data_IF_480420508783
#
_entry.id   IF_480420508783
#
_cell.length_a   1.000
_cell.length_b   1.000
_cell.length_c   1.000
_cell.angle_alpha   90.00
_cell.angle_beta   90.00
_cell.angle_gamma   90.00
#
_symmetry.space_group_name_H-M   'P 1'
#
loop_
_entity.id
_entity.type
_entity.pdbx_description
1 polymer ?
#
# COMPACT_ATOMS: atom_id res chain seq x y z
N UNK A 1 -17.39 -9.57 -16.15
CA UNK A 1 -17.49 -7.52 -15.83
C UNK A 1 -18.67 -6.85 -15.69
N UNK A 2 -19.18 -6.68 -14.86
CA UNK A 2 -20.48 -5.49 -14.97
C UNK A 2 -20.07 -4.38 -15.52
N UNK A 3 -20.84 -3.98 -16.51
CA UNK A 3 -20.67 -2.39 -16.97
C UNK A 3 -20.37 -0.97 -15.51
N UNK A 4 -19.35 -0.26 -15.39
CA UNK A 4 -19.07 0.53 -14.74
C UNK A 4 -20.11 1.61 -15.65
N UNK A 5 -20.88 2.41 -14.23
CA UNK A 5 -21.33 4.14 -14.11
C UNK A 5 -20.79 4.81 -14.29
N UNK A 6 -20.32 5.57 -15.11
CA UNK A 6 -19.41 6.43 -15.34
C UNK A 6 -20.05 7.90 -15.67
N UNK A 7 -19.78 8.81 -14.87
CA UNK A 7 -20.31 10.17 -15.46
C UNK A 7 -20.02 10.76 -16.61
N UNK A 8 -20.95 11.56 -16.93
CA UNK A 8 -20.72 11.79 -18.08
C UNK A 8 -19.36 12.73 -18.26
N UNK A 9 -18.96 12.58 -19.35
CA UNK A 9 -17.62 13.33 -19.68
C UNK A 9 -15.98 11.98 -19.37
N UNK A 10 -16.67 10.97 -18.94
CA UNK A 10 -15.76 9.95 -18.53
C UNK A 10 -15.70 8.44 -19.48
N UNK A 11 -14.92 7.92 -19.97
CA UNK A 11 -14.85 6.90 -20.31
C UNK A 11 -13.62 5.76 -19.52
N UNK A 12 -13.78 4.45 -19.78
CA UNK A 12 -13.25 3.94 -19.34
C UNK A 12 -12.99 2.42 -20.34
N UNK A 13 -11.57 2.03 -20.21
CA UNK A 13 -11.05 0.92 -20.69
C UNK A 13 -10.33 -0.02 -19.73
N UNK A 14 -10.39 -1.51 -20.54
CA UNK A 14 -9.46 -2.54 -20.21
C UNK A 14 -8.46 -2.25 -20.13
N UNK A 15 -7.07 -1.66 -19.21
CA UNK A 15 -5.52 -1.78 -19.27
C UNK A 15 -4.63 -3.34 -19.49
N UNK A 16 -5.03 -3.95 -18.10
CA UNK A 16 -4.62 -4.85 -18.23
C UNK A 16 -5.40 -6.02 -17.42
N UNK A 17 -5.36 -7.32 -17.18
CA UNK A 17 -5.66 -8.14 -16.37
C UNK A 17 -4.58 -8.97 -15.60
N UNK A 18 -4.98 -8.25 -14.10
CA UNK A 18 -4.05 -8.97 -13.19
C UNK A 18 -5.10 -9.80 -11.98
N UNK A 19 -3.81 -10.78 -11.67
CA UNK A 19 -4.48 -11.21 -10.39
C UNK A 19 -4.55 -10.58 -9.02
N UNK A 20 -5.70 -10.37 -8.13
CA UNK A 20 -5.29 -10.09 -7.27
C UNK A 20 -5.08 -8.76 -7.21
N UNK A 21 -4.96 -7.50 -7.67
CA UNK A 21 -4.43 -6.74 -8.09
C UNK A 21 -4.32 -5.74 -6.76
N UNK A 22 -3.69 -5.29 -5.91
CA UNK A 22 -3.76 -4.30 -4.67
C UNK A 22 -2.99 -2.60 -5.01
N UNK A 23 -2.24 -2.72 -4.36
CA UNK A 23 -1.79 -1.01 -4.99
C UNK A 23 -0.59 -0.92 -6.42
N UNK A 24 -1.64 0.15 -6.76
CA UNK A 24 -0.76 0.51 -7.61
C UNK A 24 0.20 1.99 -7.78
N UNK A 25 1.50 1.78 -8.43
CA UNK A 25 2.40 2.71 -8.55
C UNK A 25 3.05 3.01 -9.96
N UNK A 26 2.66 4.73 -10.25
CA UNK A 26 3.61 4.78 -11.85
C UNK A 26 5.20 5.33 -11.12
N UNK A 27 5.89 4.36 -11.81
CA UNK A 27 7.25 4.50 -12.02
C UNK A 27 7.41 5.90 -12.94
N UNK A 28 8.86 6.57 -12.45
CA UNK A 28 9.43 7.74 -13.31
C UNK A 28 8.91 8.00 -14.73
N UNK A 29 9.65 6.89 -15.07
CA UNK A 29 9.31 6.29 -16.72
C UNK A 29 7.24 6.17 -17.50
N UNK A 30 6.71 6.13 -16.24
CA UNK A 30 5.53 6.26 -16.96
C UNK A 30 4.75 4.70 -16.75
N UNK A 31 5.83 3.53 -16.46
CA UNK A 31 5.43 2.34 -16.31
C UNK A 31 4.37 1.91 -15.43
N UNK A 32 3.51 1.48 -15.22
CA UNK A 32 2.36 0.87 -14.24
C UNK A 32 2.95 0.07 -13.63
N UNK A 33 3.08 0.06 -11.88
CA UNK A 33 3.71 -1.42 -11.22
C UNK A 33 2.68 -1.81 -10.20
N UNK A 34 2.08 -3.00 -9.96
CA UNK A 34 0.94 -3.57 -9.39
C UNK A 34 1.40 -4.51 -8.56
N UNK A 35 0.85 -4.42 -7.39
CA UNK A 35 1.36 -5.66 -6.04
C UNK A 35 0.44 -6.69 -6.17
N UNK A 36 0.56 -7.66 -6.52
CA UNK A 36 -0.43 -8.85 -6.63
C UNK A 36 0.18 -10.36 -5.90
N UNK A 37 -0.55 -10.11 -4.46
CA UNK A 37 -0.11 -10.56 -3.36
C UNK A 37 -0.36 -12.31 -3.36
N UNK A 38 0.35 -13.77 -2.95
CA UNK A 38 0.19 -14.84 -3.22
C UNK A 38 -0.83 -15.35 -2.25
N UNK A 39 -1.17 -14.62 -0.85
CA UNK A 39 -2.11 -15.40 -0.21
C UNK A 39 -3.10 -14.26 0.05
N UNK A 40 -4.28 -15.02 1.04
CA UNK A 40 -5.75 -15.00 0.63
C UNK A 40 -5.97 -13.35 1.12
N UNK A 41 -6.49 -12.45 0.70
CA UNK A 41 -6.79 -11.44 1.24
C UNK A 41 -7.44 -11.20 2.36
N UNK A 42 -7.41 -10.14 3.32
CA UNK A 42 -8.50 -9.85 4.63
C UNK A 42 -9.90 -10.03 3.96
N UNK A 43 -10.19 -9.89 2.91
CA UNK A 43 -11.82 -9.55 2.44
C UNK A 43 -11.68 -10.94 1.41
N UNK A 44 -11.59 -12.01 1.88
CA UNK A 44 -11.27 -13.45 1.42
C UNK A 44 -11.26 -13.25 -0.21
N UNK A 45 -10.73 -12.36 -1.24
CA UNK A 45 -10.64 -12.72 -2.40
C UNK A 45 -9.12 -14.00 -2.25
N UNK A 46 -9.40 -14.41 -3.93
CA UNK A 46 -8.26 -15.65 -4.09
C UNK A 46 -7.11 -13.91 -4.15
N UNK A 47 -5.86 -15.92 -4.14
CA UNK A 47 -4.35 -15.05 -4.19
C UNK A 47 -4.27 -15.05 -5.31
N UNK A 48 -2.97 -13.59 -5.83
CA UNK A 48 -2.40 -13.77 -6.85
C UNK A 48 -1.37 -14.35 -7.00
N UNK A 49 -0.39 -13.70 -7.94
CA UNK A 49 1.16 -14.32 -8.16
C UNK A 49 1.73 -14.33 -7.28
N UNK A 50 1.92 -13.37 -6.51
CA UNK A 50 2.90 -13.20 -5.25
C UNK A 50 4.04 -12.58 -5.40
N UNK A 51 3.99 -11.54 -6.56
CA UNK A 51 4.81 -10.47 -7.54
C UNK A 51 4.63 -8.88 -7.37
N UNK A 52 5.02 -8.23 -7.50
CA UNK A 52 5.30 -7.32 -8.54
C UNK A 52 5.60 -7.44 -9.74
N UNK A 53 4.17 -7.28 -10.51
CA UNK A 53 4.20 -6.43 -11.78
C UNK A 53 4.42 -5.52 -12.40
N UNK A 54 5.37 -5.40 -13.91
CA UNK A 54 5.33 -4.57 -14.45
C UNK A 54 3.79 -4.07 -15.86
N UNK A 55 3.16 -3.29 -16.10
CA UNK A 55 2.54 -2.97 -16.88
C UNK A 55 3.25 -1.68 -17.80
N UNK A 56 3.62 -2.20 -19.29
CA UNK A 56 4.18 -0.88 -20.33
C UNK A 56 3.11 -1.13 -21.24
N UNK A 57 3.19 0.12 -22.02
CA UNK A 57 1.92 0.35 -23.61
C UNK A 57 3.43 0.79 -24.37
N UNK A 58 3.82 -0.75 -24.81
CA UNK A 58 5.31 0.06 -25.28
C UNK A 58 4.45 0.32 -27.09
N UNK A 59 3.55 -0.21 -27.51
CA UNK A 59 3.10 -0.68 -28.76
C UNK A 59 1.76 0.79 -28.96
N UNK A 60 1.69 1.46 -27.77
CA UNK A 60 0.49 2.65 -27.67
C UNK A 60 -0.82 2.15 -28.18
N UNK A 61 -0.83 0.89 -28.04
CA UNK A 61 -2.74 0.56 -28.14
C UNK A 61 -3.24 1.06 -27.16
N UNK A 62 -2.65 1.01 -26.07
CA UNK A 62 -4.07 1.44 -24.71
C UNK A 62 -4.12 0.02 -23.79
N UNK A 63 -3.28 -1.17 -24.34
CA UNK A 63 -3.44 -2.01 -23.67
C UNK A 63 -1.64 -2.63 -23.18
N UNK A 64 -1.67 -2.98 -21.89
CA UNK A 64 -0.84 -3.33 -21.50
C UNK A 64 -0.07 -4.14 -21.67
N UNK A 65 1.05 -4.38 -21.96
CA UNK A 65 2.25 -5.42 -21.96
C UNK A 65 2.79 -5.40 -20.16
N UNK A 66 2.36 -6.96 -19.78
CA UNK A 66 2.71 -7.64 -18.16
C UNK A 66 3.81 -8.35 -18.31
N UNK A 67 4.63 -8.16 -17.62
CA UNK A 67 5.23 -8.94 -16.58
C UNK A 67 6.05 -8.48 -15.35
N UNK A 68 6.95 -9.70 -14.71
CA UNK A 68 7.14 -9.96 -13.36
C UNK A 68 8.44 -9.17 -13.21
N UNK A 69 8.62 -8.15 -12.61
CA UNK A 69 9.12 -7.07 -11.87
C UNK A 69 10.05 -7.93 -10.93
N UNK A 70 9.45 -8.60 -10.05
CA UNK A 70 10.12 -9.66 -8.32
C UNK A 70 8.69 -10.15 -8.61
N UNK A 71 9.55 -11.94 -8.30
CA UNK A 71 8.45 -12.76 -7.83
C UNK A 71 9.10 -13.55 -6.44
N UNK A 72 8.43 -14.52 -5.82
CA UNK A 72 8.63 -14.92 -4.38
C UNK A 72 8.34 -14.18 -3.47
N UNK A 73 7.13 -13.09 -3.43
CA UNK A 73 6.94 -11.92 -2.72
C UNK A 73 5.29 -12.28 -2.28
N UNK A 74 5.33 -13.14 -1.64
CA UNK A 74 3.76 -13.76 -1.51
C UNK A 74 2.82 -13.04 -0.65
N UNK A 75 3.43 -11.73 0.06
CA UNK A 75 3.21 -11.32 1.06
C UNK A 75 2.85 -9.73 0.85
N UNK A 76 3.27 -9.33 -0.42
CA UNK A 76 3.74 -7.69 -0.89
C UNK A 76 2.71 -7.28 -0.92
N UNK A 77 2.03 -5.74 -0.25
CA UNK A 77 1.50 -4.92 -1.00
C UNK A 77 1.54 -3.35 -1.33
N UNK A 78 2.11 -2.68 -0.42
CA UNK A 78 2.57 -1.02 -0.71
C UNK A 78 3.06 -1.11 -1.49
N UNK A 79 3.91 0.09 -2.57
CA UNK A 79 4.58 0.21 -3.41
C UNK A 79 4.74 2.17 -3.37
N UNK A 80 5.72 2.63 -3.36
CA UNK A 80 6.40 3.60 -3.76
C UNK A 80 7.68 3.83 -4.39
N UNK A 81 7.72 5.17 -5.46
CA UNK A 81 8.94 5.43 -6.18
C UNK A 81 9.60 6.30 -5.15
N UNK A 82 10.63 6.66 -5.15
CA UNK A 82 11.26 7.98 -4.54
C UNK A 82 12.91 7.74 -4.75
N UNK A 83 13.46 9.02 -5.29
CA UNK A 83 14.60 8.71 -4.57
C UNK A 83 15.43 7.76 -5.15
N UNK A 84 15.04 7.31 -5.95
CA UNK A 84 16.28 6.06 -7.22
C UNK A 84 15.62 4.43 -6.43
N UNK A 85 14.94 4.87 -5.43
CA UNK A 85 14.53 3.22 -4.91
C UNK A 85 13.53 3.18 -5.47
N UNK A 86 12.52 1.31 -5.61
CA UNK A 86 11.21 1.02 -5.86
C UNK A 86 11.26 0.80 -3.72
N UNK A 87 10.46 1.37 -3.31
CA UNK A 87 9.81 0.71 -1.85
C UNK A 87 8.64 -0.15 -1.96
N UNK A 88 8.70 -1.39 -1.43
CA UNK A 88 7.65 -1.77 -1.06
C UNK A 88 7.22 -2.58 0.19
N UNK A 89 6.72 -3.14 0.51
CA UNK A 89 5.91 -3.48 1.93
C UNK A 89 5.65 -4.66 1.59
N UNK A 90 6.26 -5.78 2.89
CA UNK A 90 5.92 -6.77 3.43
C UNK A 90 4.97 -7.37 4.84
N UNK A 91 5.02 -8.45 5.25
CA UNK A 91 4.56 -8.43 6.95
C UNK A 91 5.49 -7.98 7.46
N UNK A 92 6.86 -8.56 7.44
CA UNK A 92 7.78 -8.09 8.29
C UNK A 92 8.09 -6.28 8.36
N UNK A 93 7.42 -5.92 7.28
CA UNK A 93 7.69 -4.11 7.21
C UNK A 93 8.25 -3.84 6.12
N UNK A 94 8.36 -2.77 5.85
CA UNK A 94 9.68 -1.84 4.28
C UNK A 94 10.53 -2.40 4.10
N UNK A 95 10.50 -2.36 2.55
CA UNK A 95 12.00 -2.77 1.86
C UNK A 95 12.00 -1.85 0.82
N UNK A 96 13.40 -2.36 0.21
CA UNK A 96 13.53 -1.35 -0.84
C UNK A 96 14.89 -1.65 -1.71
N UNK A 97 14.57 -1.57 -3.16
CA UNK A 97 15.46 -2.16 -3.83
C UNK A 97 15.85 -0.88 -4.57
N UNK A 98 16.98 -0.92 -4.89
CA UNK A 98 17.11 0.20 -6.19
C UNK A 98 16.45 0.22 -7.31
N UNK A 99 15.94 1.36 -8.11
CA UNK A 99 15.27 1.37 -9.23
C UNK A 99 15.43 2.61 -10.38
N UNK A 100 16.39 1.99 -10.97
CA UNK A 100 16.74 3.10 -12.51
C UNK A 100 15.17 2.78 -13.29
N UNK A 101 15.06 4.27 -13.81
CA UNK A 101 14.44 4.66 -14.50
C UNK A 101 14.10 3.33 -16.13
N UNK A 102 13.02 2.74 -16.33
CA UNK A 102 12.66 2.10 -17.18
C UNK A 102 13.07 0.53 -17.03
N UNK A 103 13.82 0.01 -15.73
CA UNK A 103 13.94 -1.39 -14.85
C UNK A 103 12.65 -1.85 -14.76
N UNK A 104 12.56 -3.13 -15.91
CA UNK A 104 11.12 -3.81 -15.64
C UNK A 104 11.80 -5.23 -15.13
N UNK A 105 12.92 -5.68 -14.53
CA UNK A 105 13.00 -6.59 -13.77
C UNK A 105 14.35 -6.30 -12.71
N UNK A 106 13.82 -6.61 -11.13
CA UNK A 106 14.59 -6.50 -9.86
C UNK A 106 15.83 -6.93 -10.46
N UNK A 107 17.03 -6.08 -9.49
CA UNK A 107 18.39 -6.84 -9.52
C UNK A 107 18.66 -8.37 -9.08
N UNK A 108 20.21 -8.45 -8.85
CA UNK A 108 20.40 -9.56 -8.24
C UNK A 108 20.24 -9.29 -6.87
N UNK A 109 20.77 -8.31 -6.18
CA UNK A 109 20.63 -7.75 -4.75
C UNK A 109 19.75 -8.14 -4.24
N UNK A 110 19.56 -8.65 -2.97
CA UNK A 110 18.69 -9.10 -1.95
C UNK A 110 18.04 -7.68 -1.93
N UNK A 111 16.74 -7.70 -1.59
CA UNK A 111 16.42 -6.15 -1.13
C UNK A 111 16.25 -6.10 0.36
N UNK A 112 16.73 -4.57 0.99
CA UNK A 112 16.98 -4.22 1.89
C UNK A 112 16.07 -4.10 2.92
N UNK A 113 15.98 -4.49 3.67
CA UNK A 113 14.71 -3.84 4.90
C UNK A 113 15.18 -3.05 5.75
N UNK A 114 14.56 -1.78 5.39
CA UNK A 114 14.62 -0.86 5.98
C UNK A 114 13.53 0.14 7.33
N UNK A 115 12.90 -0.89 7.40
CA UNK A 115 11.64 -0.20 8.67
C UNK A 115 11.45 -1.79 9.03
N UNK A 116 11.39 -2.44 10.47
CA UNK A 116 11.03 -3.39 10.61
C UNK A 116 9.15 -2.94 11.60
N UNK A 117 9.02 -3.88 11.29
CA UNK A 117 6.87 -3.71 11.52
C UNK A 117 6.76 -4.69 12.35
N UNK A 118 7.42 -6.00 12.32
CA UNK A 118 7.11 -7.32 13.15
C UNK A 118 7.49 -7.10 14.44
N UNK A 119 6.29 -7.60 15.43
CA UNK A 119 6.08 -7.37 16.91
C UNK A 119 5.67 -5.83 17.21
N UNK A 120 4.95 -5.12 16.48
CA UNK A 120 4.64 -3.55 16.65
C UNK A 120 2.86 -4.09 16.83
N UNK A 121 2.19 -5.60 16.57
CA UNK A 121 1.38 -5.52 16.86
C UNK A 121 1.16 -7.17 16.92
N UNK A 122 0.62 -7.69 18.04
CA UNK A 122 0.39 -9.32 17.77
C UNK A 122 -1.16 -9.29 16.70
N UNK A 123 -1.78 -8.67 15.77
CA UNK A 123 -2.81 -8.54 15.27
C UNK A 123 -2.17 -8.14 13.47
N UNK A 124 -1.03 -7.84 13.77
CA UNK A 124 0.04 -7.71 12.19
C UNK A 124 -0.59 -8.25 11.25
N UNK A 125 -0.76 -7.00 10.17
CA UNK A 125 -1.42 -8.31 8.71
C UNK A 125 -0.23 -7.63 7.97
N UNK A 126 -0.41 -8.12 6.62
CA UNK A 126 0.37 -7.84 5.74
C UNK A 126 0.34 -6.88 4.78
N UNK A 127 -0.72 -6.45 4.95
CA UNK A 127 -1.44 -5.11 4.16
C UNK A 127 -0.62 -4.08 4.62
N UNK A 128 0.37 -3.36 4.07
CA UNK A 128 0.95 -1.89 4.62
C UNK A 128 0.48 -1.56 3.15
N UNK A 129 -0.11 0.20 3.34
CA UNK A 129 0.26 0.91 2.36
C UNK A 129 1.74 2.14 2.47
N UNK A 130 2.14 3.08 1.35
CA UNK A 130 3.02 3.95 1.67
C UNK A 130 2.32 5.37 1.18
N UNK A 131 3.13 6.28 1.58
CA UNK A 131 2.89 7.69 1.31
C UNK A 131 4.29 8.57 1.74
N UNK A 132 4.54 9.47 0.48
CA UNK A 132 5.62 10.40 0.96
C UNK A 132 5.51 11.78 0.79
N UNK A 133 5.61 12.42 1.84
CA UNK A 133 5.79 13.20 2.03
C UNK A 133 6.73 14.76 1.49
N UNK A 134 6.95 15.74 1.43
CA UNK A 134 7.59 16.77 0.95
C UNK A 134 9.19 16.77 1.55
N UNK A 135 8.97 16.93 2.85
CA UNK A 135 10.35 16.62 3.16
C UNK A 135 10.85 15.27 3.21
N UNK A 136 10.44 14.13 2.80
CA UNK A 136 11.24 12.96 2.48
C UNK A 136 10.62 12.07 3.28
N UNK A 137 9.73 12.18 4.09
CA UNK A 137 9.16 11.31 5.29
C UNK A 137 8.19 10.33 4.72
N UNK A 138 8.56 8.91 4.78
CA UNK A 138 7.31 8.39 4.03
C UNK A 138 6.53 7.75 5.31
N UNK A 139 5.27 7.68 5.28
CA UNK A 139 4.43 7.22 6.09
C UNK A 139 4.08 5.72 5.95
N UNK A 140 3.80 4.97 6.60
CA UNK A 140 3.13 3.11 6.82
C UNK A 140 2.36 3.12 7.34
N UNK A 141 1.58 2.48 6.80
CA UNK A 141 0.09 1.92 7.71
C UNK A 141 0.63 0.71 8.47
N UNK A 142 -0.63 0.32 9.42
CA UNK A 142 -0.72 -0.90 10.08
C UNK A 142 -1.81 -1.14 10.37
N UNK A 143 -2.84 -2.07 10.03
CA UNK A 143 -3.84 -1.81 10.53
C UNK A 143 -4.17 -3.69 11.78
N UNK A 144 -5.39 -3.70 11.93
CA UNK A 144 -5.70 -4.67 13.11
C UNK A 144 -7.50 -5.27 12.81
N UNK A 145 -7.22 -5.36 11.53
CA UNK A 145 -8.64 -5.59 10.76
C UNK A 145 -9.66 -6.68 11.61
N UNK A 146 -9.00 -7.20 12.55
CA UNK A 146 -9.91 -8.78 12.95
C UNK A 146 -10.44 -7.87 14.56
N UNK A 147 -10.08 -6.65 14.81
CA UNK A 147 -10.55 -6.57 16.59
C UNK A 147 -11.39 -5.86 16.37
N UNK A 148 -13.01 -5.95 16.98
CA UNK A 148 -13.84 -4.52 17.26
C UNK A 148 -13.30 -3.29 18.72
N UNK A 149 -12.13 -4.40 19.27
CA UNK A 149 -11.96 -3.60 20.29
C UNK A 149 -11.24 -2.20 19.81
N UNK A 150 -10.69 -1.68 21.01
CA UNK A 150 -9.82 -0.28 20.99
C UNK A 150 -8.53 -1.03 20.36
N UNK A 151 -7.18 -0.64 19.66
CA UNK A 151 -6.19 -1.25 20.30
C UNK A 151 -5.65 -1.09 21.31
N UNK A 152 -5.04 -2.32 21.76
CA UNK A 152 -4.63 -2.08 22.99
C UNK A 152 -3.22 -1.38 23.50
N UNK A 153 -2.66 -1.02 22.07
CA UNK A 153 -1.37 -0.50 22.45
C UNK A 153 -1.23 0.50 21.51
N UNK A 154 -0.86 1.83 21.50
CA UNK A 154 -0.55 3.10 20.47
C UNK A 154 0.07 3.00 19.07
N UNK A 155 0.47 1.25 18.98
CA UNK A 155 0.90 0.67 17.89
C UNK A 155 0.14 0.23 16.86
N UNK A 156 -0.50 -0.69 17.72
CA UNK A 156 -2.16 -1.26 16.83
C UNK A 156 -2.99 -0.79 16.40
N UNK A 157 -3.09 -0.55 14.86
CA UNK A 157 -3.79 0.47 14.40
C UNK A 157 -3.32 1.55 14.50
N UNK A 158 -2.45 1.90 13.78
CA UNK A 158 -1.09 3.29 13.75
C UNK A 158 -0.87 3.11 12.23
N UNK A 159 -0.74 4.27 12.13
CA UNK A 159 0.56 5.21 11.25
C UNK A 159 1.72 5.57 11.82
N UNK A 160 2.53 5.40 11.09
CA UNK A 160 3.94 5.04 11.13
C UNK A 160 4.53 6.45 10.35
N UNK A 161 5.54 7.20 10.86
CA UNK A 161 6.70 7.82 10.43
C UNK A 161 7.56 7.34 9.89
N UNK A 162 8.44 6.97 8.85
CA UNK A 162 9.88 6.77 8.95
C UNK A 162 10.58 7.90 8.13
N UNK A 163 11.62 8.60 9.06
CA UNK A 163 12.77 9.47 8.34
C UNK A 163 13.74 9.51 7.80
N UNK A 164 14.02 9.97 6.63
CA UNK A 164 15.19 10.15 5.53
C UNK A 164 16.17 9.77 6.88
N UNK A 165 17.29 8.94 7.03
CA UNK A 165 18.72 8.81 7.88
C UNK A 165 18.31 8.29 9.03
N UNK A 166 17.20 8.24 9.26
CA UNK A 166 16.40 7.14 11.02
C UNK A 166 14.77 6.04 9.80
N UNK A 167 14.87 5.39 9.47
CA UNK A 167 14.26 4.29 9.13
C UNK A 167 13.27 3.80 10.26
N UNK A 168 13.67 4.00 11.56
CA UNK A 168 12.69 3.40 12.81
C UNK A 168 11.29 4.06 12.71
N UNK A 169 10.52 3.24 13.03
CA UNK A 169 9.12 3.65 12.49
C UNK A 169 8.74 4.69 14.47
N UNK A 170 8.22 5.42 13.69
CA UNK A 170 7.50 6.78 15.10
C UNK A 170 5.82 6.40 14.80
N UNK A 171 5.25 6.20 15.76
CA UNK A 171 3.58 6.35 15.80
C UNK A 171 3.48 7.64 15.47
N UNK A 172 2.52 8.61 14.41
CA UNK A 172 1.92 9.56 14.24
C UNK A 172 0.52 9.39 14.16
N UNK A 173 -0.20 8.56 13.97
CA UNK A 173 -1.79 8.48 14.17
C UNK A 173 -1.98 7.40 15.11
N UNK A 174 -3.09 6.90 15.56
CA UNK A 174 -3.01 5.30 16.45
C UNK A 174 -4.86 5.73 16.77
N UNK A 175 -5.40 4.42 17.34
CA UNK A 175 -6.48 4.27 17.59
C UNK A 175 -7.48 4.19 15.96
N UNK A 176 -6.88 3.69 15.00
CA UNK A 176 -7.06 3.16 13.81
C UNK A 176 -7.68 1.79 14.31
N UNK A 177 -8.60 0.91 13.45
CA UNK A 177 -9.17 -0.24 13.16
C UNK A 177 -8.40 -0.89 11.36
N UNK A 178 -7.94 -0.03 10.64
CA UNK A 178 -7.02 -0.06 9.27
C UNK A 178 -7.00 1.20 8.16
N UNK A 179 -6.06 1.71 8.52
CA UNK A 179 -5.83 3.02 7.71
C UNK A 179 -4.75 2.57 6.65
N UNK A 180 -5.94 1.95 5.56
CA UNK A 180 -5.20 0.77 4.91
C UNK A 180 -4.97 1.78 3.47
N UNK A 181 -5.38 3.09 3.07
CA UNK A 181 -5.06 3.92 2.01
C UNK A 181 -4.85 5.11 2.20
N UNK A 182 -3.28 5.36 2.31
CA UNK A 182 -2.25 6.80 2.52
C UNK A 182 -1.93 7.31 1.53
N UNK A 183 -2.40 8.69 1.30
CA UNK A 183 -1.72 9.55 0.51
C UNK A 183 -1.48 11.10 0.83
N UNK A 184 -0.53 11.53 0.16
CA UNK A 184 0.06 12.70 -0.18
C UNK A 184 -0.73 13.38 -1.11
N UNK A 185 -0.47 14.72 -0.94
CA UNK A 185 -0.80 15.52 -2.04
C UNK A 185 0.15 14.75 -3.32
N UNK A 186 0.32 16.05 -4.33
CA UNK A 186 1.05 16.33 -5.29
C UNK A 186 2.53 17.09 -4.75
N UNK A 187 2.34 17.39 -4.00
CA UNK A 187 3.39 18.44 -3.50
C UNK A 187 3.69 18.07 -2.09
N UNK A 188 3.25 16.83 -1.46
CA UNK A 188 3.69 16.28 -0.92
C UNK A 188 3.63 17.06 1.02
N UNK A 189 2.54 18.37 0.56
CA UNK A 189 2.25 19.03 2.22
C UNK A 189 1.56 18.47 2.98
N UNK A 190 0.08 18.05 2.19
CA UNK A 190 -0.47 17.21 2.97
C UNK A 190 -0.73 15.94 2.39
N UNK A 191 -0.94 15.29 3.80
CA UNK A 191 -0.78 13.72 4.00
C UNK A 191 -2.27 13.32 4.69
N UNK A 192 -3.18 12.19 4.07
CA UNK A 192 -3.95 11.64 4.93
C UNK A 192 -4.26 10.17 5.02
N UNK A 193 -4.54 9.66 5.80
CA UNK A 193 -4.94 8.49 5.97
C UNK A 193 -6.94 7.94 6.01
N UNK A 194 -6.96 7.86 5.06
CA UNK A 194 -8.73 6.63 4.94
C UNK A 194 -8.37 5.37 5.70
N UNK A 195 -9.38 5.41 6.11
CA UNK A 195 -9.57 4.40 7.82
C UNK A 195 -11.09 3.60 7.40
N UNK A 196 -10.20 2.27 7.05
CA UNK A 196 -11.69 1.53 6.63
C UNK A 196 -12.44 0.73 8.07
N UNK A 197 -13.32 1.43 8.55
CA UNK A 197 -13.97 1.33 10.06
C UNK A 197 -14.26 0.02 9.74
N UNK A 198 -15.26 -0.49 11.73
CA UNK A 198 -16.13 -1.54 11.65
C UNK A 198 -16.93 -2.26 10.37
N UNK A 199 -16.88 -3.63 10.32
CA UNK A 199 -17.37 -4.00 9.16
C UNK A 199 -19.09 -4.38 9.47
N UNK A 200 -19.16 -4.67 11.43
CA UNK A 200 -20.63 -4.35 12.03
C UNK A 200 -21.31 -3.44 12.58
N UNK A 201 -22.22 -3.36 12.84
CA UNK A 201 -22.53 -2.35 14.40
C UNK A 201 -22.07 -2.29 15.63
N UNK A 202 -20.96 -2.02 16.24
CA UNK A 202 -20.55 -2.28 17.85
C UNK A 202 -21.73 -2.75 18.42
N UNK A 203 -21.33 -4.22 18.80
CA UNK A 203 -22.55 -4.94 20.05
C UNK A 203 -23.09 -4.46 21.12
N UNK A 204 -21.73 -3.49 21.59
CA UNK A 204 -22.14 -2.94 22.40
C UNK A 204 -22.79 -1.39 22.90
N UNK A 205 -22.51 -1.05 21.60
CA UNK A 205 -22.79 0.96 21.14
C UNK A 205 -23.51 0.93 20.48
N UNK A 206 -24.13 0.46 19.94
CA UNK A 206 -24.90 0.54 18.59
C UNK A 206 -24.76 1.67 17.59
N UNK A 207 -23.49 2.17 17.22
CA UNK A 207 -23.00 3.15 16.32
C UNK A 207 -22.54 2.14 15.86
N UNK A 208 -22.78 2.13 14.05
CA UNK A 208 -21.76 1.83 12.65
C UNK A 208 -20.23 2.44 13.32
N UNK A 209 -19.20 1.82 12.76
CA UNK A 209 -18.02 2.51 12.20
C UNK A 209 -18.34 3.64 11.80
N UNK A 210 -17.54 4.62 11.89
CA UNK A 210 -17.47 5.41 10.91
C UNK A 210 -16.25 5.64 10.18
N UNK A 211 -15.97 5.55 9.26
CA UNK A 211 -14.52 5.78 8.34
C UNK A 211 -14.48 7.21 8.77
N UNK A 212 -12.87 7.52 8.91
CA UNK A 212 -12.14 8.66 9.32
C UNK A 212 -11.47 9.11 7.92
N UNK A 213 -10.97 10.01 7.58
CA UNK A 213 -10.10 11.04 6.91
C UNK A 213 -9.06 11.70 7.91
N UNK A 214 -7.72 11.23 8.35
CA UNK A 214 -6.93 11.23 9.36
C UNK A 214 -5.73 12.29 8.65
N UNK A 215 -5.30 13.65 9.23
CA UNK A 215 -4.25 14.50 8.46
C UNK A 215 -2.95 13.97 9.16
N UNK A 216 -2.34 13.72 8.61
CA UNK A 216 -0.63 13.11 9.00
C UNK A 216 0.38 14.12 8.76
N UNK A 217 0.55 14.51 9.85
CA UNK A 217 1.60 15.56 10.04
C UNK A 217 0.89 17.21 10.07
N UNK A 218 2.07 17.63 11.30
CA UNK A 218 1.49 18.82 11.47
C UNK A 218 2.54 19.78 11.96
#
# INVERSE_FOLDING_TARGET
MTRAGLPFGFCVRRFAGIAAPRVLAFAPNGDLFVASPGIRTPGLAPPGTGQIVVLSDDDHDGVAEVSEFAGGLSDVHGLLFTDGWLYFTRTAGVFRTPYASGQRRIGSAAPEQVASLAGLSPAARWTHTLARAADGTIYVSQGQYQSYTCPATPREGAVFRLQPGSMAPVVVASGLRNPLYLRCDPSGAECYAAELSDDSVGPSTGTRGREKLVRLGG
#
